data_IF_783787966033
#
_entry.id   IF_783787966033
#
_cell.length_a   1.000
_cell.length_b   1.000
_cell.length_c   1.000
_cell.angle_alpha   90.00
_cell.angle_beta   90.00
_cell.angle_gamma   90.00
#
_symmetry.space_group_name_H-M   'P 1'
#
loop_
_entity.id
_entity.type
_entity.pdbx_description
1 polymer ?
#
# COMPACT_ATOMS: atom_id res chain seq x y z
N UNK A 1 1.82 8.93 -10.95
CA UNK A 1 2.30 8.25 -9.92
C UNK A 1 2.29 6.76 -9.55
N UNK A 2 3.41 6.40 -8.93
CA UNK A 2 3.81 5.16 -8.72
C UNK A 2 3.67 4.51 -7.16
N UNK A 3 2.42 3.54 -6.85
CA UNK A 3 2.26 3.51 -5.76
C UNK A 3 2.64 1.93 -5.22
N UNK A 4 3.15 1.74 -3.75
CA UNK A 4 3.43 0.29 -3.48
C UNK A 4 2.73 -0.35 -2.65
N UNK A 5 2.72 -1.45 -2.82
CA UNK A 5 1.72 -2.19 -1.49
C UNK A 5 2.57 -3.81 -1.08
N UNK A 6 2.40 -4.34 -0.06
CA UNK A 6 2.77 -5.40 0.41
C UNK A 6 1.40 -6.53 0.59
N UNK A 7 1.80 -7.52 -0.44
CA UNK A 7 0.39 -8.35 -0.48
C UNK A 7 0.96 -9.25 0.45
N UNK A 8 -0.78 -9.95 0.83
CA UNK A 8 -0.13 -11.51 0.88
C UNK A 8 -0.42 -12.67 -0.04
N UNK A 9 0.12 -13.74 0.07
CA UNK A 9 -0.11 -14.69 -0.67
C UNK A 9 -1.31 -15.07 -1.45
N UNK A 10 -2.66 -15.10 -0.82
CA UNK A 10 -3.71 -14.82 -1.25
C UNK A 10 -4.08 -13.81 -2.31
N UNK A 11 -3.96 -12.50 -1.53
CA UNK A 11 -4.13 -10.99 -2.32
C UNK A 11 -3.31 -11.29 -3.43
N UNK A 12 -2.10 -11.45 -3.68
CA UNK A 12 -1.34 -11.89 -4.98
C UNK A 12 -1.80 -13.10 -5.87
N UNK A 13 -2.53 -13.96 -5.22
CA UNK A 13 -2.99 -15.71 -6.29
C UNK A 13 -4.45 -14.91 -6.87
N UNK A 14 -5.21 -13.88 -6.02
CA UNK A 14 -6.42 -13.08 -6.65
C UNK A 14 -6.28 -11.78 -7.47
N UNK A 15 -4.91 -11.19 -7.30
CA UNK A 15 -4.82 -10.14 -8.30
C UNK A 15 -4.17 -10.71 -9.64
N UNK A 16 -3.26 -11.95 -9.53
CA UNK A 16 -3.23 -13.13 -10.79
C UNK A 16 -4.43 -13.70 -11.41
N UNK A 17 -5.43 -14.00 -10.74
CA UNK A 17 -6.49 -14.56 -11.16
C UNK A 17 -7.21 -13.56 -11.97
N UNK A 18 -7.62 -12.06 -11.30
CA UNK A 18 -8.66 -11.31 -11.77
C UNK A 18 -7.77 -10.06 -12.55
N UNK A 19 -6.31 -10.21 -12.91
CA UNK A 19 -5.78 -8.92 -13.23
C UNK A 19 -6.10 -7.88 -12.70
N UNK A 20 -6.40 -7.49 -11.37
CA UNK A 20 -7.09 -6.61 -10.96
C UNK A 20 -6.45 -6.73 -9.72
N UNK A 21 -6.78 -5.36 -8.49
CA UNK A 21 -7.31 -5.76 -7.04
C UNK A 21 -8.58 -5.37 -7.04
N UNK A 22 -9.19 -6.17 -5.92
CA UNK A 22 -10.41 -6.08 -5.92
C UNK A 22 -10.57 -5.80 -4.38
N UNK A 23 -12.02 -5.57 -3.58
CA UNK A 23 -12.53 -5.09 -2.80
C UNK A 23 -12.73 -6.48 -2.08
N UNK A 24 -12.67 -7.96 -1.26
CA UNK A 24 -13.97 -9.17 -0.77
C UNK A 24 -14.34 -7.90 -0.09
N UNK A 25 -15.53 -8.98 0.53
CA UNK A 25 -16.42 -9.24 1.91
C UNK A 25 -15.79 -8.02 2.67
N UNK A 26 -16.23 -6.84 3.48
CA UNK A 26 -15.51 -6.67 4.46
C UNK A 26 -14.00 -5.67 4.69
N UNK A 27 -13.68 -6.09 3.19
CA UNK A 27 -12.26 -4.52 2.97
C UNK A 27 -13.19 -3.44 1.77
N UNK A 28 -13.06 -2.27 3.25
CA UNK A 28 -13.07 -1.07 2.24
C UNK A 28 -12.33 -0.41 1.72
N UNK A 29 -10.81 -0.42 2.51
CA UNK A 29 -9.87 0.26 1.56
C UNK A 29 -8.56 -0.04 1.54
N UNK A 30 -7.89 -0.58 0.84
CA UNK A 30 -6.81 -0.45 0.55
C UNK A 30 -4.69 0.61 0.85
N UNK A 31 -4.33 0.62 1.49
CA UNK A 31 -3.32 0.94 2.15
C UNK A 31 -2.30 1.01 0.93
N UNK A 32 -1.53 1.52 0.42
CA UNK A 32 -0.24 2.19 -0.26
C UNK A 32 0.95 3.07 0.31
N UNK A 33 1.83 3.26 0.09
CA UNK A 33 2.83 4.13 0.16
C UNK A 33 3.60 4.27 -1.49
N UNK A 34 3.96 5.19 -1.22
CA UNK A 34 4.80 6.22 -2.34
C UNK A 34 6.32 5.23 -2.44
N UNK A 35 6.97 5.00 -1.45
CA UNK A 35 7.91 4.02 -1.63
C UNK A 35 8.46 2.72 -1.35
N UNK A 36 8.92 1.70 -2.15
CA UNK A 36 9.10 0.60 -2.19
C UNK A 36 9.91 0.04 -1.12
N UNK A 37 10.86 0.93 -0.50
CA UNK A 37 11.81 0.70 0.74
C UNK A 37 10.56 0.46 1.86
N UNK A 38 9.89 1.40 1.73
CA UNK A 38 8.41 1.66 3.04
C UNK A 38 7.33 0.25 2.46
N UNK A 39 7.49 -0.12 1.49
CA UNK A 39 6.33 -1.34 1.24
C UNK A 39 7.10 -2.78 1.64
N UNK A 40 8.56 -2.74 1.36
CA UNK A 40 9.43 -3.94 2.21
C UNK A 40 9.46 -3.87 3.76
N UNK A 41 10.10 -2.84 4.11
CA UNK A 41 10.14 -2.24 5.52
C UNK A 41 8.84 -2.70 6.03
N UNK A 42 7.39 -2.34 6.07
CA UNK A 42 6.58 -2.90 6.38
C UNK A 42 6.24 -4.52 6.53
N UNK A 43 6.16 -5.15 4.72
CA UNK A 43 6.42 -6.84 4.80
C UNK A 43 6.98 -7.30 5.55
N UNK A 44 8.53 -6.83 6.34
CA UNK A 44 9.37 -7.71 6.90
C UNK A 44 8.47 -7.82 8.76
N UNK A 45 8.04 -6.01 9.27
CA UNK A 45 7.82 -6.11 10.13
C UNK A 45 5.98 -6.90 10.41
N UNK A 46 5.80 -6.87 9.68
CA UNK A 46 4.19 -7.71 9.10
C UNK A 46 4.64 -9.49 9.60
N UNK A 47 5.62 -9.69 8.93
CA UNK A 47 6.35 -11.27 8.88
C UNK A 47 6.66 -11.09 10.30
N UNK A 48 7.37 -10.46 11.00
CA UNK A 48 7.99 -10.45 12.15
C UNK A 48 7.37 -10.55 13.81
N UNK A 49 6.59 -9.69 13.63
CA UNK A 49 5.46 -9.38 14.56
C UNK A 49 4.18 -10.14 14.56
N UNK A 50 3.54 -10.48 13.55
CA UNK A 50 2.65 -11.39 13.44
C UNK A 50 2.38 -12.72 12.71
N UNK A 51 3.86 -13.14 12.68
CA UNK A 51 3.74 -15.19 11.84
C UNK A 51 3.35 -15.06 10.69
N UNK A 52 2.68 -13.74 9.44
CA UNK A 52 2.18 -13.72 8.48
C UNK A 52 3.30 -14.61 7.50
N UNK A 53 2.71 -15.16 6.57
CA UNK A 53 3.70 -15.52 5.53
C UNK A 53 4.29 -14.66 4.79
N UNK A 54 5.60 -14.31 3.86
CA UNK A 54 6.03 -13.58 2.86
C UNK A 54 5.10 -12.76 2.10
N UNK A 55 5.17 -11.18 2.15
CA UNK A 55 4.31 -10.91 1.12
C UNK A 55 4.93 -10.54 -0.04
N UNK A 56 4.16 -10.13 -0.94
CA UNK A 56 4.87 -9.71 -2.61
C UNK A 56 4.95 -8.48 -2.45
N UNK A 57 5.69 -7.47 -3.16
CA UNK A 57 5.13 -6.04 -3.45
C UNK A 57 4.89 -6.38 -4.67
N UNK A 58 3.88 -5.36 -5.05
CA UNK A 58 3.25 -4.54 -6.16
C UNK A 58 3.49 -3.17 -6.20
N UNK A 59 3.36 -3.16 -7.61
CA UNK A 59 3.12 -1.51 -7.97
C UNK A 59 2.15 -1.51 -8.74
N UNK A 60 1.53 -0.42 -8.21
CA UNK A 60 0.28 0.30 -8.95
C UNK A 60 0.64 2.05 -9.72
N UNK A 61 0.36 1.98 -11.16
CA UNK A 61 0.40 3.43 -11.50
C UNK A 61 -0.92 4.44 -11.14
N UNK A 62 -1.00 5.34 -10.62
CA UNK A 62 -2.04 6.42 -10.56
C UNK A 62 -1.93 7.39 -11.50
N UNK A 63 -3.17 6.95 -11.92
CA UNK A 63 -3.52 7.91 -13.31
C UNK A 63 -3.59 9.48 -12.99
N UNK A 64 -4.03 9.81 -11.62
CA UNK A 64 -3.75 10.92 -10.66
C UNK A 64 -2.54 10.86 -9.66
N UNK A 65 -2.04 12.38 -10.19
CA UNK A 65 -0.79 13.00 -9.74
C UNK A 65 -1.09 13.74 -8.66
N UNK A 66 -2.07 13.24 -7.22
CA UNK A 66 -2.31 14.29 -6.19
C UNK A 66 -1.53 14.14 -5.04
N UNK A 67 -0.98 15.66 -5.43
CA UNK A 67 -0.23 16.11 -3.76
C UNK A 67 -1.09 16.34 -2.46
N UNK A 68 -1.37 16.10 -2.07
CA UNK A 68 -2.70 16.25 -0.74
C UNK A 68 -1.48 17.42 -0.03
N UNK A 69 -2.57 18.75 0.40
CA UNK A 69 -2.35 19.84 0.38
C UNK A 69 -2.97 19.15 2.06
N UNK A 70 -2.10 18.80 2.94
CA UNK A 70 -2.17 19.05 4.48
C UNK A 70 -1.54 20.04 4.96
N UNK A 71 -2.26 20.70 6.27
CA UNK A 71 -1.97 21.22 7.31
C UNK A 71 -1.81 20.81 8.98
N UNK A 72 -0.94 20.72 9.63
CA UNK A 72 -0.80 20.19 10.66
C UNK A 72 -1.25 21.65 11.80
N UNK A 73 -1.19 21.68 13.09
CA UNK A 73 -0.92 22.12 14.02
C UNK A 73 -0.86 23.96 13.56
N UNK A 74 -2.34 24.43 14.02
CA UNK A 74 -2.44 25.80 13.74
C UNK A 74 -2.08 26.70 12.29
N UNK A 75 -2.09 25.72 11.37
CA UNK A 75 -2.25 25.72 9.67
C UNK A 75 -0.94 25.56 8.73
N UNK A 76 0.26 24.93 9.37
CA UNK A 76 1.42 24.62 8.76
C UNK A 76 1.17 24.15 7.98
N UNK A 77 1.61 24.33 6.74
CA UNK A 77 1.14 23.69 5.15
C UNK A 77 2.19 22.35 5.53
N UNK A 78 2.13 21.33 5.45
CA UNK A 78 3.45 20.08 5.47
C UNK A 78 3.08 19.45 3.93
N UNK A 79 3.77 19.01 3.60
CA UNK A 79 4.11 17.48 2.17
C UNK A 79 4.31 16.39 2.76
N UNK A 80 3.22 15.14 2.47
CA UNK A 80 3.47 14.51 3.02
C UNK A 80 4.12 13.54 1.67
N UNK A 81 5.34 12.88 1.84
CA UNK A 81 6.04 12.46 1.09
C UNK A 81 6.44 10.76 1.32
#
# INVERSE_FOLDING_TARGET
MRLFRAVRPDELADIRLFHRLRNPNGIDVKYFTLSEAEAVWYARQAVAAFGDPPYAIVAVESGVDFTPMLFVDRGVRVVVQ
#
